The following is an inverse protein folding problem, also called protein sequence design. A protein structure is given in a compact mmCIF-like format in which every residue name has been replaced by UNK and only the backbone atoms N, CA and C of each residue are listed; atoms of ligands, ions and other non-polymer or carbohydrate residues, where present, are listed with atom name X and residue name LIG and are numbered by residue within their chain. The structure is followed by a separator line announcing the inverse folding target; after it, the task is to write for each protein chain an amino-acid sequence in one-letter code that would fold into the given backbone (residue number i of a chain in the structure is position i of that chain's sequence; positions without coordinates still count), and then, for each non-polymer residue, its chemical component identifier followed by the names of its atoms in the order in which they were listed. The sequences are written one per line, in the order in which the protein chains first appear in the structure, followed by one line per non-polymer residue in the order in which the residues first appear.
data_IF_797442632864
#
_entry.id   IF_797442632864
#
_cell.length_a   1.000
_cell.length_b   1.000
_cell.length_c   1.000
_cell.angle_alpha   90.00
_cell.angle_beta   90.00
_cell.angle_gamma   90.00
#
_symmetry.space_group_name_H-M   'P 1'
#
loop_
_entity.id
_entity.type
_entity.pdbx_description
1 polymer ?
#
# COMPACT_ATOMS: atom_id res chain seq x y z
N UNK A 1 13.65 -1.41 -35.33
CA UNK A 1 12.62 -1.04 -34.51
C UNK A 1 13.67 -0.38 -33.89
N UNK A 2 13.68 0.85 -32.59
CA UNK A 2 14.26 1.60 -31.68
C UNK A 2 14.77 0.62 -30.56
N UNK A 3 16.08 0.79 -30.33
CA UNK A 3 16.66 0.01 -29.27
C UNK A 3 15.62 0.73 -28.06
N UNK A 4 15.51 0.05 -26.83
CA UNK A 4 15.17 0.62 -25.70
C UNK A 4 16.38 0.83 -24.84
N UNK A 5 16.13 2.52 -24.68
CA UNK A 5 17.08 2.71 -23.12
C UNK A 5 17.21 2.75 -22.12
N UNK A 6 15.52 2.58 -21.45
CA UNK A 6 15.30 2.03 -20.15
C UNK A 6 14.20 1.56 -19.56
N UNK A 7 13.73 0.80 -19.02
CA UNK A 7 13.12 -0.06 -18.42
C UNK A 7 12.30 0.63 -17.07
N UNK A 8 11.00 0.99 -16.89
CA UNK A 8 10.57 2.05 -16.26
C UNK A 8 9.48 1.29 -15.71
N UNK A 9 9.41 0.74 -13.77
CA UNK A 9 8.53 -0.06 -13.43
C UNK A 9 7.30 0.62 -12.55
N UNK A 10 6.35 0.44 -12.64
CA UNK A 10 5.31 0.09 -11.61
C UNK A 10 5.89 -0.48 -10.21
N UNK A 11 5.30 -0.31 -9.23
CA UNK A 11 6.07 -0.85 -8.18
C UNK A 11 4.97 -1.45 -7.56
N UNK A 12 3.34 -1.70 -7.07
CA UNK A 12 2.42 -1.78 -6.29
C UNK A 12 1.90 -3.07 -7.74
N UNK A 13 2.08 -4.59 -7.29
CA UNK A 13 1.52 -5.46 -8.03
C UNK A 13 2.11 -5.95 -9.05
N UNK A 14 3.71 -5.13 -9.50
CA UNK A 14 4.56 -5.36 -10.38
C UNK A 14 5.86 -6.29 -9.97
N UNK A 15 6.28 -4.90 -9.40
CA UNK A 15 7.35 -5.86 -8.26
C UNK A 15 7.09 -5.94 -6.59
N UNK A 16 6.29 -5.39 -6.09
CA UNK A 16 5.64 -5.93 -4.68
C UNK A 16 4.44 -6.70 -5.09
N UNK A 17 4.65 -7.69 -3.73
CA UNK A 17 3.06 -8.45 -3.68
C UNK A 17 2.56 -7.38 -2.51
N UNK A 18 1.73 -5.93 -2.72
CA UNK A 18 1.26 -5.42 -2.28
C UNK A 18 -0.36 -5.81 -1.34
N UNK A 19 -0.06 -7.49 -1.71
CA UNK A 19 -1.57 -8.13 -1.06
C UNK A 19 -1.11 -8.50 0.53
N UNK A 20 -0.09 -8.90 0.10
CA UNK A 20 1.14 -9.69 1.42
C UNK A 20 1.06 -8.31 1.87
N UNK A 21 1.82 -7.94 1.37
CA UNK A 21 2.67 -6.64 2.83
C UNK A 21 1.36 -6.08 3.11
N UNK A 22 0.34 -5.67 2.95
CA UNK A 22 -0.72 -4.79 3.24
C UNK A 22 -1.65 -5.67 3.95
N UNK A 23 -2.01 -6.98 4.31
CA UNK A 23 -2.36 -8.02 4.89
C UNK A 23 -1.51 -8.22 6.49
N UNK A 24 -0.45 -8.25 5.84
CA UNK A 24 0.71 -8.43 7.11
C UNK A 24 0.81 -6.98 8.47
N UNK A 25 0.95 -6.07 7.70
CA UNK A 25 0.96 -4.80 8.00
C UNK A 25 -0.30 -4.21 8.61
N UNK A 26 -1.38 -4.57 8.16
CA UNK A 26 -2.61 -4.30 8.75
C UNK A 26 -3.29 -4.93 9.81
N UNK A 27 -2.52 -6.69 10.28
CA UNK A 27 -2.63 -7.54 11.37
C UNK A 27 -2.25 -6.94 12.35
N UNK A 28 -0.78 -6.21 12.01
CA UNK A 28 -0.02 -5.54 13.41
C UNK A 28 -0.40 -4.53 13.82
N UNK A 29 -0.88 -3.43 12.60
CA UNK A 29 -1.21 -2.47 13.33
C UNK A 29 -2.80 -2.77 14.52
N UNK A 30 -3.58 -3.29 13.73
CA UNK A 30 -4.82 -3.69 14.55
C UNK A 30 -4.51 -3.74 15.79
N UNK A 31 -2.99 -4.90 16.41
CA UNK A 31 -2.73 -5.46 17.19
C UNK A 31 -1.93 -4.12 17.97
N UNK A 32 -1.33 -3.35 17.49
CA UNK A 32 -0.67 -2.40 18.33
C UNK A 32 -1.65 -1.54 18.85
N UNK A 33 -2.97 -1.20 18.57
CA UNK A 33 -3.72 -0.24 18.18
C UNK A 33 -4.65 -0.86 19.34
N UNK A 34 -4.65 -2.16 19.77
CA UNK A 34 -5.33 -2.91 20.70
C UNK A 34 -6.77 -2.94 20.06
N UNK A 35 -6.57 -3.48 19.08
CA UNK A 35 -8.10 -3.35 18.75
C UNK A 35 -8.45 -5.10 18.18
N UNK A 36 -9.37 -5.42 19.35
CA UNK A 36 -9.59 -6.73 19.12
C UNK A 36 -11.17 -7.42 18.19
N UNK A 37 -11.12 -7.91 16.46
CA UNK A 37 -11.99 -7.78 15.94
C UNK A 37 -11.40 -9.09 15.40
N UNK A 38 -12.22 -9.92 14.52
CA UNK A 38 -12.18 -10.76 13.27
C UNK A 38 -11.04 -9.94 12.48
N UNK A 39 -10.01 -10.57 12.00
CA UNK A 39 -9.23 -9.75 11.52
C UNK A 39 -9.40 -9.96 9.87
N UNK A 40 -9.98 -10.88 9.44
CA UNK A 40 -10.30 -11.31 7.89
C UNK A 40 -11.02 -11.04 7.53
N UNK A 41 -12.37 -10.82 8.57
CA UNK A 41 -13.87 -10.06 7.84
C UNK A 41 -12.98 -8.42 8.20
N UNK A 42 -11.98 -7.53 9.36
CA UNK A 42 -12.02 -6.49 8.94
C UNK A 42 -10.30 -6.20 7.92
N UNK A 43 -9.99 -6.78 7.30
CA UNK A 43 -9.03 -6.79 6.12
C UNK A 43 -10.04 -6.76 4.89
N UNK A 44 -10.75 -7.47 4.82
CA UNK A 44 -11.87 -7.46 3.42
C UNK A 44 -12.56 -6.39 3.60
N UNK A 45 -13.27 -5.52 4.37
CA UNK A 45 -14.01 -4.82 4.09
C UNK A 45 -12.68 -3.33 4.14
N UNK A 46 -11.59 -3.46 4.91
CA UNK A 46 -10.56 -2.44 4.56
C UNK A 46 -10.15 -2.08 3.28
N UNK A 47 -10.31 -3.58 2.59
CA UNK A 47 -9.72 -3.42 1.57
C UNK A 47 -10.27 -3.09 0.23
N UNK A 48 -11.92 -3.43 0.34
CA UNK A 48 -13.11 -2.61 -0.54
C UNK A 48 -12.57 -1.39 -0.24
N UNK A 49 -13.15 -0.24 0.89
CA UNK A 49 -12.65 0.88 1.58
C UNK A 49 -11.45 1.73 1.02
N UNK A 50 -10.36 1.12 1.08
CA UNK A 50 -9.22 1.59 0.80
C UNK A 50 -9.30 1.66 -1.20
N UNK A 51 -9.80 0.77 -1.89
CA UNK A 51 -9.68 0.50 -2.83
C UNK A 51 -10.66 2.27 -3.70
N UNK A 52 -11.96 2.17 -2.74
CA UNK A 52 -12.62 2.91 -2.90
C UNK A 52 -11.98 4.57 -3.04
N UNK A 53 -11.27 4.88 -1.99
CA UNK A 53 -10.34 6.17 -1.78
C UNK A 53 -9.49 6.28 -2.75
N UNK A 54 -8.35 5.02 -3.29
CA UNK A 54 -7.64 4.86 -4.49
C UNK A 54 -8.39 5.34 -5.47
N UNK A 55 -9.54 5.07 -6.15
CA UNK A 55 -10.24 5.39 -6.76
C UNK A 55 -10.62 7.02 -6.94
N UNK A 56 -11.42 7.22 -5.65
CA UNK A 56 -11.58 9.02 -6.16
C UNK A 56 -10.42 9.53 -6.04
N UNK A 57 -9.30 9.03 -5.88
CA UNK A 57 -7.75 10.28 -6.13
C UNK A 57 -7.54 10.01 -7.55
N UNK A 58 -7.55 8.87 -8.06
CA UNK A 58 -7.54 8.31 -9.71
C UNK A 58 -8.31 9.46 -10.56
N UNK A 59 -9.63 9.72 -10.23
CA UNK A 59 -10.89 10.64 -10.88
C UNK A 59 -10.82 12.07 -10.49
N UNK A 60 -9.62 12.36 -9.68
CA UNK A 60 -9.76 13.58 -8.80
C UNK A 60 -10.38 14.35 -8.10
N UNK A 61 -11.61 13.30 -7.64
CA UNK A 61 -12.40 13.79 -6.43
C UNK A 61 -11.83 13.50 -4.99
N UNK A 62 -10.61 13.11 -4.90
CA UNK A 62 -10.34 12.88 -3.55
C UNK A 62 -8.62 13.03 -3.19
N UNK A 63 -7.60 14.07 -2.35
CA UNK A 63 -6.11 14.21 -2.36
C UNK A 63 -5.67 13.07 -1.55
N UNK A 64 -4.63 13.35 -1.40
CA UNK A 64 -3.64 12.69 -0.88
C UNK A 64 -3.73 11.91 0.66
N UNK A 65 -4.37 13.40 1.08
CA UNK A 65 -4.85 13.36 2.68
C UNK A 65 -6.18 12.33 3.21
N UNK A 66 -6.93 12.94 1.97
CA UNK A 66 -8.23 12.35 1.89
C UNK A 66 -7.61 10.86 2.06
N UNK A 67 -6.98 9.83 1.20
CA UNK A 67 -7.11 8.35 0.96
C UNK A 67 -6.37 8.11 2.29
N UNK A 68 -5.39 8.52 2.79
CA UNK A 68 -4.67 8.55 4.19
C UNK A 68 -5.53 8.72 5.28
N UNK A 69 -6.65 9.72 5.64
CA UNK A 69 -8.03 9.41 6.40
C UNK A 69 -8.71 8.79 6.87
N UNK A 70 -9.42 8.69 5.59
CA UNK A 70 -10.95 8.20 5.15
C UNK A 70 -10.84 7.06 5.05
N UNK A 71 -9.72 6.12 4.36
CA UNK A 71 -9.82 4.53 4.58
C UNK A 71 -9.91 4.41 5.70
N UNK A 72 -8.78 4.60 7.00
CA UNK A 72 -9.20 4.28 8.10
C UNK A 72 -9.90 4.82 9.12
N UNK A 73 -10.68 5.83 8.58
CA UNK A 73 -12.04 6.14 9.79
C UNK A 73 -13.44 5.64 8.84
N UNK A 74 -13.26 5.18 7.50
CA UNK A 74 -14.72 4.64 7.14
C UNK A 74 -14.49 3.09 7.54
N UNK A 75 -13.24 2.68 7.28
CA UNK A 75 -13.05 0.66 7.61
C UNK A 75 -13.63 1.34 8.98
N UNK A 76 -12.82 1.47 10.05
CA UNK A 76 -13.44 1.44 11.65
C UNK A 76 -14.76 1.74 12.06
N UNK A 77 -15.00 2.55 11.27
CA UNK A 77 -17.01 3.09 11.81
C UNK A 77 -17.60 1.80 11.53
N UNK A 78 -17.51 1.35 10.20
CA UNK A 78 -18.33 -0.04 10.08
C UNK A 78 -17.81 -1.27 11.01
N UNK A 79 -17.02 -0.65 11.76
CA UNK A 79 -17.17 -1.61 13.02
C UNK A 79 -17.44 -1.32 14.41
N UNK A 80 -17.74 0.06 14.28
CA UNK A 80 -18.44 0.62 15.83
C UNK A 80 -16.93 0.73 16.54
N UNK A 81 -15.76 1.14 16.07
CA UNK A 81 -14.51 1.24 16.64
C UNK A 81 -14.15 2.73 16.65
N UNK A 82 -13.76 3.15 17.68
CA UNK A 82 -13.16 4.51 18.13
C UNK A 82 -12.01 4.30 18.48
N UNK A 83 -11.13 5.32 18.32
CA UNK A 83 -9.69 5.19 18.59
C UNK A 83 -9.46 6.70 18.81
N UNK A 84 -8.91 7.23 20.14
CA UNK A 84 -8.70 8.05 20.80
C UNK A 84 -7.69 9.34 20.06
N UNK A 85 -6.79 8.30 19.11
CA UNK A 85 -5.81 9.02 17.83
C UNK A 85 -6.33 9.56 16.73
N UNK A 86 -5.46 10.47 16.38
CA UNK A 86 -6.23 10.96 15.20
C UNK A 86 -5.11 10.13 13.81
N UNK A 87 -6.62 10.41 12.89
CA UNK A 87 -6.04 9.22 11.92
C UNK A 87 -4.96 9.33 10.93
N UNK A 88 -4.30 10.28 10.99
CA UNK A 88 -2.99 10.74 10.29
C UNK A 88 -1.96 9.92 10.76
N UNK A 89 -1.94 10.01 12.43
CA UNK A 89 -1.38 9.18 13.51
C UNK A 89 -1.20 7.60 13.28
N UNK A 90 -2.52 6.92 12.85
CA UNK A 90 -3.01 6.02 12.13
C UNK A 90 -2.11 5.04 11.21
N UNK A 91 -2.57 6.50 10.07
CA UNK A 91 -1.54 6.03 8.74
C UNK A 91 -0.31 6.05 8.75
N UNK A 92 0.58 7.21 9.59
CA UNK A 92 1.76 7.15 9.87
C UNK A 92 2.19 5.45 10.64
N UNK A 93 1.76 5.26 11.59
CA UNK A 93 1.95 3.79 12.03
C UNK A 93 1.55 2.87 11.02
N UNK A 94 0.65 2.73 10.30
CA UNK A 94 0.48 1.83 9.35
C UNK A 94 1.93 2.02 8.22
N UNK A 95 2.21 3.30 7.75
CA UNK A 95 2.99 3.26 6.76
C UNK A 95 4.61 2.83 7.10
N UNK A 96 4.58 2.97 8.63
CA UNK A 96 5.80 2.66 9.36
C UNK A 96 6.21 1.39 9.14
N UNK A 97 5.13 0.62 9.96
CA UNK A 97 4.71 -1.00 9.80
C UNK A 97 4.84 -1.77 8.48
N UNK A 98 3.92 -1.07 7.22
CA UNK A 98 3.71 -1.60 6.14
C UNK A 98 4.97 -2.34 5.32
N UNK A 99 6.05 -0.60 5.87
CA UNK A 99 7.27 -0.85 4.58
C UNK A 99 8.34 -2.12 5.34
N UNK A 100 7.73 -2.11 6.58
CA UNK A 100 8.54 -3.87 7.06
C UNK A 100 8.27 -5.19 6.68
N UNK A 101 7.17 -5.30 6.03
CA UNK A 101 6.50 -5.87 5.21
C UNK A 101 6.41 -6.42 4.08
N UNK A 102 7.53 -5.59 3.34
CA UNK A 102 7.45 -5.56 1.95
C UNK A 102 7.98 -6.80 1.14
N UNK A 103 7.02 -7.67 0.19
CA UNK A 103 7.13 -8.65 -0.42
C UNK A 103 7.65 -8.47 -1.82
N UNK A 104 8.67 -8.82 -2.51
CA UNK A 104 8.63 -8.82 -3.61
C UNK A 104 7.98 -10.07 -4.06
N UNK A 105 7.74 -10.26 -5.55
CA UNK A 105 7.39 -11.31 -6.14
C UNK A 105 8.62 -11.95 -6.72
N UNK A 106 8.37 -13.95 -6.49
CA UNK A 106 10.06 -14.55 -6.73
C UNK A 106 10.52 -14.09 -7.43
N UNK A 107 10.30 -13.82 -8.63
CA UNK A 107 11.16 -13.78 -9.53
C UNK A 107 11.65 -12.16 -9.86
N UNK A 108 11.29 -11.42 -9.05
CA UNK A 108 11.12 -9.57 -9.43
C UNK A 108 13.19 -9.90 -9.19
N UNK A 109 14.02 -10.12 -8.14
CA UNK A 109 15.43 -10.26 -7.78
C UNK A 109 15.95 -10.88 -8.79
N UNK A 110 15.68 -11.86 -9.23
CA UNK A 110 16.27 -11.99 -10.59
C UNK A 110 16.22 -11.69 -11.77
N UNK A 111 15.20 -11.23 -12.31
CA UNK A 111 14.71 -10.26 -13.28
C UNK A 111 15.52 -8.93 -13.30
N UNK A 112 15.55 -8.23 -12.27
CA UNK A 112 16.49 -6.87 -12.23
C UNK A 112 18.32 -7.53 -12.31
N UNK A 113 18.44 -7.90 -11.18
CA UNK A 113 19.92 -8.96 -11.63
C UNK A 113 20.16 -8.85 -13.06
N UNK A 114 19.54 -9.84 -13.77
CA UNK A 114 19.65 -9.64 -14.98
C UNK A 114 19.45 -8.46 -15.61
N UNK A 115 18.21 -7.38 -15.93
CA UNK A 115 18.21 -6.13 -16.48
C UNK A 115 19.30 -5.22 -16.01
N UNK A 116 20.13 -5.32 -14.99
CA UNK A 116 21.28 -5.03 -14.41
C UNK A 116 22.60 -4.87 -15.07
N UNK A 117 22.76 -6.35 -15.61
CA UNK A 117 23.89 -6.67 -16.40
C UNK A 117 23.59 -6.22 -17.65
N UNK A 118 23.11 -4.98 -18.03
CA UNK A 118 22.53 -4.76 -19.62
C UNK A 118 22.89 -3.04 -19.54
N UNK A 119 22.94 -2.42 -20.73
CA UNK A 119 23.09 -1.00 -20.47
C UNK A 119 21.38 -0.05 -20.33
N UNK A 120 20.37 -0.69 -19.98
CA UNK A 120 19.39 -0.53 -19.87
C UNK A 120 19.47 0.51 -18.47
N UNK A 121 18.45 1.58 -18.54
CA UNK A 121 18.70 2.47 -17.44
C UNK A 121 17.47 1.66 -16.79
N UNK A 122 17.45 1.51 -15.55
CA UNK A 122 15.93 1.25 -14.37
C UNK A 122 15.34 2.01 -13.68
N UNK A 123 14.76 2.34 -13.74
CA UNK A 123 13.96 3.10 -12.90
C UNK A 123 12.24 3.02 -12.22
N UNK A 124 11.49 3.77 -11.38
CA UNK A 124 10.71 3.30 -10.63
C UNK A 124 9.39 4.59 -10.90
N UNK A 125 8.19 4.49 -11.37
CA UNK A 125 7.18 5.57 -11.75
C UNK A 125 5.89 4.68 -10.60
N UNK A 126 5.44 5.48 -9.82
CA UNK A 126 4.46 4.70 -8.29
C UNK A 126 3.31 6.37 -8.53
N UNK A 127 2.22 5.80 -8.09
CA UNK A 127 1.27 6.70 -7.95
C UNK A 127 1.29 6.88 -6.49
N UNK A 128 2.40 6.24 -5.86
CA UNK A 128 2.56 6.09 -4.16
C UNK A 128 3.27 7.25 -3.72
N UNK A 129 2.89 7.57 -2.71
CA UNK A 129 3.34 9.41 -1.58
C UNK A 129 4.60 8.57 -1.55
N UNK A 130 5.33 9.95 -1.50
CA UNK A 130 7.13 10.00 -1.75
C UNK A 130 7.50 11.22 -0.21
N UNK A 131 6.42 11.46 0.49
CA UNK A 131 6.77 12.55 1.71
C UNK A 131 6.34 11.41 3.15
#
# INVERSE_FOLDING_TARGET
MPKAEAVIFDLDRTLLDLKQSEYSGLQQLLTELNVEIDFDEFYQTYSKINEHWWHQRSIGKANSEDVRKNRFRDSFNQFGIELSIDLMEVNERYFAIASQHWVLYPSVENQLKKLKETELKLGIITNGFTD
#
